data_IF_364701285201
#
_entry.id   IF_364701285201
#
_cell.length_a   1.000
_cell.length_b   1.000
_cell.length_c   1.000
_cell.angle_alpha   90.00
_cell.angle_beta   90.00
_cell.angle_gamma   90.00
#
_symmetry.space_group_name_H-M   'P 1'
#
loop_
_entity.id
_entity.type
_entity.pdbx_description
1 polymer ?
#
# COMPACT_ATOMS: atom_id res chain seq x y z
N UNK A 1 -5.78 -1.76 -0.97
CA UNK A 1 -4.39 -0.73 -0.83
C UNK A 1 -3.32 -1.27 -1.01
N UNK A 2 -2.42 -0.66 -2.22
CA UNK A 2 -1.33 -1.56 -2.48
C UNK A 2 0.19 -0.37 -1.61
N UNK A 3 0.92 -1.19 -1.55
CA UNK A 3 2.44 -0.92 -0.95
C UNK A 3 1.96 -0.85 0.70
N UNK A 4 3.30 -0.87 1.11
CA UNK A 4 4.06 -0.10 2.82
C UNK A 4 4.02 1.26 2.57
N UNK A 5 3.42 1.77 2.18
CA UNK A 5 4.10 3.56 2.07
C UNK A 5 3.36 4.15 3.56
N UNK A 6 4.34 5.35 4.07
CA UNK A 6 3.63 6.03 5.22
C UNK A 6 2.14 6.32 5.15
N UNK A 7 1.80 6.83 4.01
CA UNK A 7 0.49 7.34 3.94
C UNK A 7 -0.93 5.60 4.07
N UNK A 8 -0.46 5.03 4.12
CA UNK A 8 -1.58 4.71 4.39
C UNK A 8 -2.54 4.07 5.24
N UNK A 9 -2.33 4.73 6.73
CA UNK A 9 -3.48 4.56 7.88
C UNK A 9 -3.88 6.18 7.49
N UNK A 10 -3.19 7.33 7.22
CA UNK A 10 -3.47 8.18 6.97
C UNK A 10 -5.12 8.51 5.91
N UNK A 11 -4.55 7.70 4.91
CA UNK A 11 -5.40 7.32 3.66
C UNK A 11 -6.67 6.88 4.18
N UNK A 12 -6.53 5.64 5.02
CA UNK A 12 -7.81 5.19 5.62
C UNK A 12 -8.79 6.29 6.40
N UNK A 13 -7.96 6.82 7.49
CA UNK A 13 -8.51 7.59 8.61
C UNK A 13 -9.51 9.40 7.33
N UNK A 14 -8.66 9.44 6.70
CA UNK A 14 -9.52 10.86 6.28
C UNK A 14 -10.43 9.96 5.42
N UNK A 15 -10.81 8.84 4.15
CA UNK A 15 -11.60 8.24 4.35
C UNK A 15 -12.74 8.17 4.91
N UNK A 16 -12.95 7.55 6.32
CA UNK A 16 -13.99 7.17 7.20
C UNK A 16 -14.01 8.71 7.92
N UNK A 17 -13.06 9.70 8.09
CA UNK A 17 -13.48 11.48 8.36
C UNK A 17 -14.57 11.56 7.19
N UNK A 18 -14.48 11.22 5.90
CA UNK A 18 -15.34 12.00 4.76
C UNK A 18 -16.75 11.28 4.66
N UNK A 19 -16.95 10.20 6.31
CA UNK A 19 -18.61 9.80 6.04
C UNK A 19 -18.85 8.91 5.08
N UNK A 20 -17.51 8.12 4.89
CA UNK A 20 -17.70 7.06 3.92
C UNK A 20 -17.83 5.63 4.49
N UNK A 21 -18.12 4.94 4.53
CA UNK A 21 -18.51 3.44 5.08
C UNK A 21 -17.68 2.80 4.13
N UNK A 22 -16.24 2.08 4.69
CA UNK A 22 -15.76 1.06 4.53
C UNK A 22 -15.80 0.04 4.79
N UNK A 23 -16.53 -0.61 3.42
CA UNK A 23 -17.15 -2.39 4.10
C UNK A 23 -16.05 -3.47 4.21
N UNK A 24 -14.61 -3.05 3.50
CA UNK A 24 -13.87 -3.93 3.49
C UNK A 24 -12.32 -3.83 2.86
N UNK A 25 -11.40 -3.78 3.40
CA UNK A 25 -9.99 -3.34 3.38
C UNK A 25 -9.07 -4.56 2.80
N UNK A 26 -8.75 -4.95 1.66
CA UNK A 26 -8.23 -5.59 1.18
C UNK A 26 -6.75 -4.58 0.73
N UNK A 27 -5.60 -5.80 0.74
CA UNK A 27 -4.33 -5.43 0.70
C UNK A 27 -3.80 -6.33 -0.73
N UNK A 28 -3.08 -5.42 -1.45
CA UNK A 28 -2.94 -5.97 -2.84
C UNK A 28 -1.45 -5.26 -3.08
N UNK A 29 -0.60 -5.40 -2.45
CA UNK A 29 0.74 -5.56 -2.17
C UNK A 29 1.09 -6.52 -3.31
N UNK A 30 2.18 -6.12 -4.26
CA UNK A 30 2.38 -7.49 -5.06
C UNK A 30 3.71 -8.26 -4.18
N UNK A 31 3.07 -9.27 -3.99
CA UNK A 31 4.30 -10.24 -3.91
C UNK A 31 4.98 -11.11 -5.12
N UNK A 32 6.30 -10.73 -5.13
CA UNK A 32 6.89 -11.25 -6.84
C UNK A 32 7.08 -12.96 -6.35
N UNK A 33 6.79 -13.69 -7.19
CA UNK A 33 6.95 -15.19 -7.62
C UNK A 33 7.93 -15.40 -8.52
N UNK A 34 9.54 -14.65 -7.62
CA UNK A 34 10.31 -15.18 -8.79
C UNK A 34 9.91 -14.48 -9.82
N UNK A 35 9.46 -12.90 -10.10
CA UNK A 35 9.69 -12.20 -11.54
C UNK A 35 10.45 -11.46 -11.63
N UNK A 36 10.17 -10.15 -12.29
CA UNK A 36 11.15 -9.86 -12.78
C UNK A 36 12.78 -9.46 -11.20
N UNK A 37 13.84 -9.21 -11.99
CA UNK A 37 14.62 -8.49 -10.85
C UNK A 37 14.70 -7.22 -10.24
N UNK A 38 14.64 -7.05 -9.16
CA UNK A 38 14.70 -5.94 -8.54
C UNK A 38 15.71 -4.80 -8.97
N UNK A 39 15.46 -3.98 -8.70
CA UNK A 39 16.64 -2.87 -9.09
C UNK A 39 17.86 -2.87 -7.92
N UNK A 40 19.19 -3.09 -8.86
CA UNK A 40 20.99 -2.83 -8.15
C UNK A 40 20.05 -1.88 -6.85
N UNK A 41 20.61 -2.14 -5.58
CA UNK A 41 20.49 -1.42 -4.34
C UNK A 41 21.65 0.03 -4.54
N UNK A 42 21.33 1.20 -4.22
CA UNK A 42 21.46 2.70 -3.75
C UNK A 42 22.63 2.29 -3.27
N UNK A 43 24.23 2.62 -3.84
CA UNK A 43 25.34 3.18 -3.04
C UNK A 43 25.00 3.70 -2.18
N UNK A 44 25.46 4.20 -0.49
CA UNK A 44 25.46 5.73 0.09
C UNK A 44 26.17 6.73 -0.96
#
# INVERSE_FOLDING_TARGET
IKGAGVGRESAVRTIQEAGIEVAAIKDVTPLPHNGCRPPKRRRP
#
